data_IF_864286308989
#
_entry.id   IF_864286308989
#
_cell.length_a   1.000
_cell.length_b   1.000
_cell.length_c   1.000
_cell.angle_alpha   90.00
_cell.angle_beta   90.00
_cell.angle_gamma   90.00
#
_symmetry.space_group_name_H-M   'P 1'
#
loop_
_entity.id
_entity.type
_entity.pdbx_description
1 polymer ?
#
# COMPACT_ATOMS: atom_id res chain seq x y z
N UNK A 1 -65.34 45.76 -2.80
CA UNK A 1 -64.32 44.16 -2.51
C UNK A 1 -64.96 43.58 -3.50
N UNK A 2 -65.31 43.42 -4.97
CA UNK A 2 -65.49 42.62 -5.81
C UNK A 2 -64.83 42.76 -6.77
N UNK A 3 -63.55 43.37 -7.01
CA UNK A 3 -62.58 43.69 -7.89
C UNK A 3 -61.38 42.93 -7.63
N UNK A 4 -60.63 42.54 -6.15
CA UNK A 4 -59.81 41.71 -6.15
C UNK A 4 -59.99 40.22 -6.35
N UNK A 5 -61.18 39.89 -5.91
CA UNK A 5 -61.91 38.50 -6.54
C UNK A 5 -60.88 38.26 -8.21
N UNK A 6 -61.50 39.05 -8.79
CA UNK A 6 -61.58 38.68 -10.29
C UNK A 6 -60.20 38.89 -11.06
N UNK A 7 -59.18 39.46 -10.25
CA UNK A 7 -57.35 39.37 -10.60
C UNK A 7 -57.11 38.22 -9.82
N UNK A 8 -57.50 37.95 -8.76
CA UNK A 8 -56.74 36.75 -8.03
C UNK A 8 -57.26 35.49 -8.99
N UNK A 9 -58.64 35.12 -9.36
CA UNK A 9 -59.13 34.17 -10.11
C UNK A 9 -58.32 34.32 -11.55
N UNK A 10 -58.03 35.55 -12.47
CA UNK A 10 -57.12 35.53 -13.41
C UNK A 10 -56.11 35.16 -13.66
N UNK A 11 -55.47 35.73 -12.08
CA UNK A 11 -53.98 35.28 -11.94
C UNK A 11 -53.62 33.84 -12.01
N UNK A 12 -54.66 33.38 -11.09
CA UNK A 12 -54.79 31.36 -10.85
C UNK A 12 -54.92 31.15 -12.04
N UNK A 13 -56.01 31.09 -13.15
CA UNK A 13 -56.11 29.98 -14.34
C UNK A 13 -55.20 30.77 -15.10
N UNK A 14 -54.20 31.92 -14.90
CA UNK A 14 -53.20 32.31 -15.65
C UNK A 14 -51.85 31.19 -15.43
N UNK A 15 -51.60 31.05 -14.34
CA UNK A 15 -50.69 29.76 -13.46
C UNK A 15 -51.00 28.70 -14.03
N UNK A 16 -52.58 28.53 -14.09
CA UNK A 16 -52.94 27.21 -14.16
C UNK A 16 -52.77 26.77 -15.73
N UNK A 17 -53.01 28.23 -16.79
CA UNK A 17 -52.53 27.55 -18.22
C UNK A 17 -51.18 27.84 -18.28
N UNK A 18 -50.29 28.40 -17.93
CA UNK A 18 -48.68 28.23 -17.80
C UNK A 18 -48.06 26.99 -17.48
N UNK A 19 -48.85 25.60 -16.39
CA UNK A 19 -48.50 24.90 -16.27
C UNK A 19 -49.05 23.78 -16.85
N UNK A 20 -49.52 24.10 -18.36
CA UNK A 20 -50.24 23.50 -18.85
C UNK A 20 -49.69 23.34 -20.11
N UNK A 21 -48.74 24.34 -20.17
CA UNK A 21 -47.63 24.17 -21.81
C UNK A 21 -46.90 23.08 -21.71
N UNK A 22 -47.46 21.52 -21.72
CA UNK A 22 -46.81 20.29 -21.68
C UNK A 22 -45.80 21.03 -23.29
N UNK A 23 -44.61 20.81 -23.02
CA UNK A 23 -43.86 20.90 -24.46
C UNK A 23 -44.57 19.73 -25.48
N UNK A 24 -44.91 20.45 -26.68
CA UNK A 24 -44.87 19.22 -27.87
C UNK A 24 -43.86 19.15 -28.29
N UNK A 25 -42.95 18.37 -27.17
CA UNK A 25 -41.78 17.48 -27.60
C UNK A 25 -41.80 16.77 -28.46
N UNK A 26 -41.55 16.60 -29.63
CA UNK A 26 -41.25 14.98 -30.45
C UNK A 26 -40.01 13.97 -29.58
N UNK A 27 -40.71 13.65 -28.22
CA UNK A 27 -39.55 13.01 -28.18
C UNK A 27 -38.41 12.13 -28.43
N UNK A 28 -36.78 12.31 -28.51
CA UNK A 28 -35.85 12.18 -29.01
C UNK A 28 -35.09 10.88 -27.75
N UNK A 29 -35.65 9.99 -27.31
CA UNK A 29 -35.06 9.36 -26.26
C UNK A 29 -33.56 8.90 -26.19
N UNK A 30 -32.55 9.22 -25.44
CA UNK A 30 -31.19 8.40 -25.35
C UNK A 30 -31.76 7.59 -24.03
N UNK A 31 -31.17 6.62 -24.19
CA UNK A 31 -31.41 5.21 -22.94
C UNK A 31 -30.35 5.87 -21.65
N UNK A 32 -30.71 5.21 -20.79
CA UNK A 32 -30.41 5.26 -19.17
C UNK A 32 -29.14 4.65 -19.57
N UNK A 33 -27.81 5.21 -18.84
CA UNK A 33 -26.88 4.98 -17.89
C UNK A 33 -26.96 4.46 -16.93
N UNK A 34 -25.56 4.25 -16.32
CA UNK A 34 -25.29 3.62 -15.17
C UNK A 34 -25.74 4.81 -14.04
N UNK A 35 -25.12 6.05 -14.71
CA UNK A 35 -24.85 7.56 -13.94
C UNK A 35 -26.73 8.39 -14.31
N UNK A 36 -26.58 8.04 -15.20
CA UNK A 36 -27.81 8.99 -16.00
C UNK A 36 -29.49 8.40 -16.39
N UNK A 37 -30.59 9.12 -15.92
CA UNK A 37 -31.28 8.56 -16.38
C UNK A 37 -31.67 8.98 -17.98
N UNK A 38 -33.13 7.77 -18.61
CA UNK A 38 -33.23 7.89 -19.72
C UNK A 38 -33.61 10.08 -19.85
N UNK A 39 -33.18 10.22 -20.53
CA UNK A 39 -33.28 12.07 -21.51
C UNK A 39 -33.82 11.71 -22.42
N UNK A 40 -34.89 12.80 -22.86
CA UNK A 40 -34.92 13.22 -23.77
C UNK A 40 -33.92 13.99 -24.55
N UNK A 41 -33.15 13.85 -25.75
CA UNK A 41 -32.08 14.97 -26.54
C UNK A 41 -32.30 16.30 -26.80
N UNK A 42 -34.11 16.37 -26.94
CA UNK A 42 -34.51 17.63 -27.59
C UNK A 42 -34.80 18.86 -26.68
N UNK A 43 -35.25 18.33 -25.20
CA UNK A 43 -36.02 19.08 -24.01
C UNK A 43 -35.35 18.87 -22.69
N UNK A 44 -34.77 17.39 -22.72
CA UNK A 44 -33.86 17.85 -21.28
C UNK A 44 -35.00 16.95 -20.46
N UNK A 45 -36.27 16.40 -20.99
CA UNK A 45 -36.92 15.72 -19.98
C UNK A 45 -36.52 14.33 -19.47
N UNK A 46 -36.74 14.07 -18.39
CA UNK A 46 -35.97 12.58 -18.32
C UNK A 46 -37.06 11.49 -17.59
N UNK A 47 -36.84 10.59 -17.84
CA UNK A 47 -38.03 9.00 -17.19
C UNK A 47 -37.04 8.16 -16.85
N UNK A 48 -38.01 7.73 -15.90
CA UNK A 48 -37.32 6.52 -14.94
C UNK A 48 -35.82 6.99 -14.22
N UNK A 49 -34.95 6.39 -13.58
CA UNK A 49 -33.91 6.56 -12.93
C UNK A 49 -32.61 6.27 -13.74
N UNK A 50 -31.23 7.00 -13.32
CA UNK A 50 -30.26 5.65 -13.99
C UNK A 50 -30.24 4.55 -13.09
N UNK A 51 -29.72 3.70 -14.10
CA UNK A 51 -29.49 1.95 -14.45
C UNK A 51 -28.90 1.53 -12.66
N UNK A 52 -28.16 3.04 -12.42
CA UNK A 52 -26.59 2.36 -11.45
C UNK A 52 -25.67 1.49 -11.91
N UNK A 53 -25.02 0.82 -11.07
CA UNK A 53 -23.68 0.49 -11.38
C UNK A 53 -23.71 -1.03 -11.04
N UNK A 54 -23.68 -2.04 -12.16
CA UNK A 54 -23.65 -3.90 -12.19
C UNK A 54 -22.22 -4.36 -11.60
N UNK A 55 -22.17 -4.29 -10.50
CA UNK A 55 -20.48 -4.83 -9.70
C UNK A 55 -20.33 -6.23 -10.63
N UNK A 56 -18.68 -6.30 -11.27
CA UNK A 56 -18.30 -7.29 -11.83
C UNK A 56 -17.29 -8.39 -10.71
N UNK A 57 -16.23 -8.81 -11.10
CA UNK A 57 -15.73 -9.84 -9.97
C UNK A 57 -14.42 -9.02 -9.67
N UNK A 58 -14.27 -9.35 -8.20
CA UNK A 58 -12.88 -8.93 -7.71
C UNK A 58 -11.82 -8.83 -8.77
N UNK A 59 -11.03 -7.63 -8.52
CA UNK A 59 -9.69 -8.00 -9.24
C UNK A 59 -8.87 -7.36 -8.36
N UNK A 60 -7.36 -8.12 -8.18
CA UNK A 60 -6.30 -7.96 -7.14
C UNK A 60 -5.31 -6.73 -8.02
N UNK A 61 -5.37 -6.26 -7.37
CA UNK A 61 -4.12 -5.27 -7.98
C UNK A 61 -2.41 -6.08 -7.57
N UNK A 62 -1.47 -5.79 -8.05
CA UNK A 62 -0.22 -6.13 -8.04
C UNK A 62 0.43 -5.60 -6.37
N UNK A 63 0.78 -6.60 -5.32
CA UNK A 63 1.17 -6.28 -3.82
C UNK A 63 1.82 -5.11 -3.65
N UNK A 64 1.56 -3.96 -2.90
CA UNK A 64 2.02 -2.92 -2.53
C UNK A 64 2.88 -3.95 -1.23
N UNK A 65 4.27 -3.93 -1.65
CA UNK A 65 5.21 -4.69 -0.33
C UNK A 65 5.54 -3.77 0.66
N UNK A 66 6.03 -2.07 0.60
CA UNK A 66 5.88 -1.48 1.24
C UNK A 66 4.76 -1.38 2.64
N UNK A 67 3.66 -1.13 1.64
CA UNK A 67 2.57 -0.86 2.83
C UNK A 67 2.15 -2.44 3.18
N UNK A 68 2.39 -3.64 3.07
CA UNK A 68 1.78 -4.37 2.79
C UNK A 68 0.57 -5.18 2.97
N UNK A 69 0.04 -4.50 1.46
CA UNK A 69 -1.00 -4.55 1.08
C UNK A 69 -1.67 -5.11 -0.43
N UNK A 70 -2.41 -5.88 -0.76
CA UNK A 70 -2.92 -6.03 -1.68
C UNK A 70 -4.48 -5.39 -2.22
N UNK A 71 -4.59 -4.60 -3.24
CA UNK A 71 -5.42 -4.11 -3.46
C UNK A 71 -6.43 -4.95 -4.27
N UNK A 72 -7.95 -4.90 -4.10
CA UNK A 72 -9.00 -5.52 -4.43
C UNK A 72 -10.07 -4.54 -4.91
N UNK A 73 -10.02 -4.57 -6.28
CA UNK A 73 -11.17 -3.38 -7.20
C UNK A 73 -12.03 -4.41 -7.73
N UNK A 74 -13.31 -3.82 -7.46
CA UNK A 74 -14.43 -4.08 -8.54
C UNK A 74 -14.64 -2.96 -9.20
N UNK A 75 -15.33 -3.15 -10.87
CA UNK A 75 -15.45 -2.70 -11.89
C UNK A 75 -17.04 -3.14 -12.15
N UNK A 76 -17.75 -1.96 -12.91
CA UNK A 76 -18.87 -1.74 -13.32
C UNK A 76 -19.00 -2.80 -14.61
N UNK A 77 -19.58 -3.49 -14.59
CA UNK A 77 -19.63 -4.79 -16.00
C UNK A 77 -19.98 -4.08 -17.09
N UNK A 78 -20.66 -2.78 -17.09
CA UNK A 78 -21.01 -2.67 -18.42
C UNK A 78 -20.68 -1.12 -18.33
N UNK A 79 -20.03 -0.23 -17.41
CA UNK A 79 -19.69 0.99 -17.68
C UNK A 79 -17.79 0.98 -17.66
N UNK A 80 -17.34 0.00 -16.89
CA UNK A 80 -16.09 0.09 -16.26
C UNK A 80 -15.92 1.10 -15.40
N UNK A 81 -16.83 1.64 -14.80
CA UNK A 81 -16.49 2.62 -13.71
C UNK A 81 -15.96 1.85 -12.40
N UNK A 82 -14.67 1.83 -11.59
CA UNK A 82 -14.99 1.17 -9.99
C UNK A 82 -15.37 1.84 -9.70
N UNK A 83 -16.53 0.88 -8.66
CA UNK A 83 -17.90 0.61 -8.03
C UNK A 83 -16.93 0.27 -6.33
N UNK A 84 -16.36 -0.59 -6.00
CA UNK A 84 -15.88 -0.89 -4.72
C UNK A 84 -14.30 -1.20 -4.80
N UNK A 85 -13.90 -0.89 -3.59
CA UNK A 85 -12.28 -1.50 -3.53
C UNK A 85 -12.35 -1.80 -1.77
N UNK A 86 -11.35 -2.63 -1.64
CA UNK A 86 -11.09 -3.45 -0.71
C UNK A 86 -9.59 -3.70 -0.51
N UNK A 87 -9.06 -3.91 0.89
CA UNK A 87 -7.56 -4.55 0.94
C UNK A 87 -7.58 -5.60 1.89
N UNK A 88 -6.78 -6.60 1.33
CA UNK A 88 -5.96 -7.63 1.59
C UNK A 88 -4.82 -7.57 2.49
N UNK A 89 -4.44 -7.86 3.76
CA UNK A 89 -2.98 -7.77 4.27
C UNK A 89 -2.07 -8.90 3.78
N UNK A 90 -1.20 -8.96 3.39
CA UNK A 90 0.13 -9.48 3.04
C UNK A 90 0.49 -10.28 3.62
N UNK A 91 0.66 -12.32 4.11
CA UNK A 91 0.77 -12.53 4.84
C UNK A 91 2.57 -13.22 5.29
N UNK A 92 3.14 -13.06 3.66
CA UNK A 92 4.19 -13.29 3.93
C UNK A 92 4.67 -12.63 2.67
N UNK A 93 5.99 -12.37 2.88
CA UNK A 93 7.28 -12.14 1.47
C UNK A 93 7.81 -13.08 1.11
N UNK A 94 7.50 -14.37 2.00
CA UNK A 94 9.12 -15.58 1.25
C UNK A 94 7.91 -16.41 0.28
N UNK A 95 8.75 -16.30 -1.16
CA UNK A 95 8.14 -17.22 -2.42
C UNK A 95 9.64 -17.61 -2.69
N UNK A 96 9.47 -19.64 -2.68
CA UNK A 96 11.14 -19.67 -3.58
C UNK A 96 11.85 -20.24 -3.47
N UNK A 97 12.07 -19.79 -1.71
CA UNK A 97 13.66 -19.81 -1.32
C UNK A 97 13.80 -17.96 -1.18
N UNK A 98 13.30 -17.36 -1.66
CA UNK A 98 13.26 -15.79 -2.00
C UNK A 98 12.12 -14.99 -1.27
N UNK A 99 13.06 -13.35 -0.63
CA UNK A 99 12.05 -12.52 -0.52
C UNK A 99 11.07 -11.93 -1.66
N UNK A 100 10.20 -11.66 -1.58
CA UNK A 100 9.14 -10.98 -2.85
C UNK A 100 9.93 -9.25 -2.64
N UNK A 101 9.79 -8.87 -1.68
CA UNK A 101 10.81 -7.76 -1.87
C UNK A 101 11.81 -7.29 -2.60
N UNK A 102 11.81 -6.34 -3.84
CA UNK A 102 13.19 -5.90 -3.82
C UNK A 102 13.86 -5.10 -2.92
N UNK A 103 15.30 -5.06 -3.37
CA UNK A 103 16.02 -3.98 -2.48
C UNK A 103 15.72 -2.74 -2.24
N UNK A 104 14.98 -1.40 -3.26
CA UNK A 104 14.36 -0.79 -2.83
C UNK A 104 13.45 -0.79 -2.21
N UNK A 105 12.38 -1.85 -2.03
CA UNK A 105 10.93 -1.82 -1.24
C UNK A 105 11.44 -2.45 0.45
N UNK A 106 12.40 -2.45 0.39
CA UNK A 106 12.99 -3.23 1.65
C UNK A 106 13.54 -2.10 2.23
N UNK A 107 14.07 -1.32 1.53
CA UNK A 107 15.16 0.34 1.98
C UNK A 107 13.91 1.20 2.49
N UNK A 108 12.38 1.41 1.64
CA UNK A 108 11.27 2.08 1.83
C UNK A 108 10.87 1.96 2.74
N UNK A 109 10.62 0.46 2.43
CA UNK A 109 9.85 0.08 4.17
C UNK A 109 10.35 -0.11 5.48
N UNK A 110 12.09 -0.25 5.29
CA UNK A 110 12.81 -0.04 6.62
C UNK A 110 12.47 1.71 6.89
N UNK A 111 12.75 2.68 6.19
CA UNK A 111 12.61 3.89 6.31
C UNK A 111 11.49 4.27 7.26
N UNK A 112 10.33 3.68 6.29
CA UNK A 112 8.74 3.99 6.56
C UNK A 112 8.73 3.46 8.61
N UNK A 113 9.47 2.38 8.48
CA UNK A 113 9.30 1.54 10.04
C UNK A 113 9.82 2.30 10.92
N UNK A 114 11.55 3.04 10.64
CA UNK A 114 12.08 3.97 11.91
C UNK A 114 10.96 5.25 11.98
N UNK A 115 10.32 5.69 11.39
CA UNK A 115 9.40 6.80 11.30
C UNK A 115 8.20 6.51 12.12
N UNK A 116 7.78 5.24 11.87
CA UNK A 116 6.40 4.80 12.44
C UNK A 116 6.72 4.43 14.18
N UNK A 117 7.94 3.52 14.20
CA UNK A 117 8.09 3.04 15.44
C UNK A 117 8.66 4.40 16.43
N UNK A 118 9.33 5.44 16.05
CA UNK A 118 9.32 6.54 17.09
C UNK A 118 8.29 7.44 17.58
N UNK A 119 7.59 7.74 16.10
CA UNK A 119 6.31 8.14 16.56
C UNK A 119 4.88 7.69 17.39
N UNK A 120 4.96 5.95 17.04
CA UNK A 120 3.88 5.70 17.88
C UNK A 120 3.85 4.64 19.07
N UNK A 121 5.73 4.54 18.84
CA UNK A 121 6.35 3.84 20.46
C UNK A 121 7.12 4.38 21.06
N UNK A 122 7.19 5.65 21.47
CA UNK A 122 8.21 6.80 21.68
C UNK A 122 10.21 5.88 21.26
N UNK A 123 10.31 5.08 20.07
CA UNK A 123 11.42 4.23 20.12
C UNK A 123 12.65 5.68 19.88
N UNK A 124 13.59 5.94 20.65
CA UNK A 124 14.82 6.46 19.75
C UNK A 124 14.80 5.91 18.25
N UNK A 125 14.31 5.80 17.52
CA UNK A 125 14.51 5.28 16.07
C UNK A 125 14.64 6.78 14.71
N UNK A 126 15.31 7.89 15.69
CA UNK A 126 15.20 9.21 14.22
C UNK A 126 16.37 8.29 12.93
N UNK A 127 16.03 7.38 12.67
CA UNK A 127 17.11 6.63 11.68
C UNK A 127 16.60 7.11 10.05
N UNK A 128 17.25 6.88 9.16
CA UNK A 128 16.79 6.85 7.75
C UNK A 128 18.04 5.40 7.06
N UNK A 129 16.87 5.21 6.36
CA UNK A 129 17.56 4.24 5.16
C UNK A 129 17.45 4.55 3.81
N UNK A 130 18.71 3.65 3.43
CA UNK A 130 18.48 4.07 1.83
C UNK A 130 19.09 3.41 1.12
N UNK A 131 18.93 2.94 -0.19
CA UNK A 131 19.49 2.09 -1.33
C UNK A 131 21.13 2.56 -1.41
N UNK A 132 22.15 1.32 -1.73
CA UNK A 132 23.36 1.86 -1.93
C UNK A 132 23.79 0.73 -2.86
N UNK A 133 23.75 1.29 -4.45
CA UNK A 133 24.45 0.39 -5.54
C UNK A 133 25.87 0.47 -5.25
N UNK A 134 26.12 -0.38 -5.14
CA UNK A 134 27.50 -1.23 -5.24
C UNK A 134 28.01 -1.55 -6.37
N UNK A 135 29.16 -1.71 -7.18
CA UNK A 135 29.64 -1.78 -8.17
C UNK A 135 29.29 -3.40 -8.68
N UNK A 136 29.15 -3.39 -9.66
CA UNK A 136 28.30 -4.42 -10.49
C UNK A 136 27.31 -5.55 -10.15
N UNK A 137 27.61 -6.17 -8.94
CA UNK A 137 26.63 -7.04 -8.43
C UNK A 137 26.61 -7.07 -7.25
N UNK A 138 26.70 -6.29 -6.76
CA UNK A 138 26.17 -5.57 -5.16
C UNK A 138 25.41 -4.46 -4.95
N UNK A 139 24.28 -4.82 -4.27
CA UNK A 139 23.34 -4.21 -3.93
C UNK A 139 23.24 -4.08 -1.99
N UNK A 140 23.30 -2.99 -1.52
CA UNK A 140 23.04 -2.61 -0.28
C UNK A 140 22.24 -2.08 0.38
N UNK A 141 21.67 -1.41 1.63
CA UNK A 141 20.98 -0.68 1.86
C UNK A 141 21.58 0.12 3.31
N UNK A 142 22.06 1.09 3.59
CA UNK A 142 22.50 2.09 4.54
C UNK A 142 21.67 2.43 5.53
N UNK A 143 21.90 2.15 6.89
CA UNK A 143 21.22 3.07 7.58
C UNK A 143 22.20 4.28 8.34
N UNK A 144 21.31 5.44 8.54
CA UNK A 144 22.37 6.30 9.79
C UNK A 144 21.34 7.15 10.87
N UNK A 145 21.54 7.26 11.43
CA UNK A 145 21.47 8.52 12.36
C UNK A 145 20.29 9.73 11.71
N UNK A 146 20.32 10.05 13.08
CA UNK A 146 19.66 11.86 12.61
C UNK A 146 21.14 12.55 12.58
N UNK A 147 22.21 12.21 12.74
CA UNK A 147 23.19 13.28 13.17
C UNK A 147 23.89 12.64 11.09
N UNK A 148 23.59 11.58 10.41
CA UNK A 148 24.24 11.29 9.18
C UNK A 148 25.11 10.44 9.84
N UNK A 149 25.80 9.89 10.90
CA UNK A 149 26.52 8.92 11.22
C UNK A 149 25.97 7.60 10.73
N UNK A 150 27.22 6.47 10.04
CA UNK A 150 26.37 5.05 9.75
C UNK A 150 26.32 4.48 10.59
N UNK A 151 25.11 3.30 10.83
CA UNK A 151 24.94 2.29 11.98
C UNK A 151 25.46 0.99 11.05
N UNK A 152 24.70 0.70 10.12
CA UNK A 152 24.65 -0.28 9.65
C UNK A 152 24.57 -0.20 8.26
N UNK A 153 25.50 -1.42 7.24
CA UNK A 153 25.28 -1.96 5.89
C UNK A 153 24.61 -3.41 5.79
N UNK A 154 23.31 -3.11 5.16
CA UNK A 154 23.07 -4.41 5.30
C UNK A 154 23.43 -4.64 3.43
N UNK A 155 23.73 -5.78 3.13
CA UNK A 155 23.96 -5.76 1.99
C UNK A 155 23.05 -7.56 1.34
N UNK A 156 22.80 -7.67 0.15
CA UNK A 156 21.59 -8.90 -0.38
C UNK A 156 22.12 -9.39 -0.96
N UNK A 157 22.19 -10.60 -1.09
CA UNK A 157 22.29 -11.66 -2.19
C UNK A 157 20.86 -12.21 -3.36
N UNK A 158 21.39 -12.91 -4.14
CA UNK A 158 20.37 -13.03 -4.44
C UNK A 158 20.42 -14.71 -4.66
N UNK A 159 19.05 -15.74 -5.12
CA UNK A 159 18.91 -16.91 -5.46
C UNK A 159 20.27 -17.39 -6.33
N UNK A 160 20.98 -18.70 -6.12
CA UNK A 160 22.58 -18.57 -7.03
C UNK A 160 21.80 -18.84 -8.54
N UNK A 161 22.11 -17.54 -9.82
CA UNK A 161 22.19 -17.36 -11.00
C UNK A 161 21.46 -16.19 -11.26
N UNK A 162 20.72 -15.55 -10.18
CA UNK A 162 20.08 -14.60 -10.73
C UNK A 162 20.87 -13.57 -10.31
N UNK A 163 21.08 -12.19 -11.08
CA UNK A 163 21.54 -10.81 -11.10
C UNK A 163 20.99 -10.03 -9.97
N UNK A 164 21.40 -9.66 -9.17
CA UNK A 164 21.17 -8.19 -8.70
C UNK A 164 20.58 -7.26 -8.95
N UNK A 165 21.44 -6.80 -10.49
CA UNK A 165 21.30 -5.84 -11.30
C UNK A 165 20.17 -6.09 -12.24
N UNK A 166 19.54 -7.15 -12.59
CA UNK A 166 18.36 -7.55 -13.12
C UNK A 166 16.77 -7.15 -12.57
N UNK A 167 16.34 -6.02 -13.04
CA UNK A 167 15.15 -5.53 -12.00
C UNK A 167 13.88 -6.56 -12.38
N UNK A 168 14.26 -7.45 -13.10
CA UNK A 168 13.11 -8.68 -13.18
C UNK A 168 13.28 -9.79 -12.61
N UNK A 169 14.70 -10.19 -11.78
CA UNK A 169 15.22 -10.58 -10.97
C UNK A 169 15.63 -10.50 -9.79
N UNK A 170 15.73 -9.85 -9.36
CA UNK A 170 15.87 -9.03 -8.03
C UNK A 170 15.07 -9.65 -7.07
N UNK A 171 15.34 -10.74 -6.35
CA UNK A 171 14.78 -11.30 -5.60
C UNK A 171 15.79 -11.67 -4.71
N UNK A 172 15.81 -11.35 -3.55
CA UNK A 172 16.89 -11.15 -1.81
C UNK A 172 16.44 -12.57 -1.53
N UNK A 173 17.31 -13.27 -1.51
CA UNK A 173 17.76 -14.74 -0.87
C UNK A 173 17.96 -14.86 0.48
N UNK A 174 19.00 -13.84 0.62
CA UNK A 174 19.81 -13.33 2.36
C UNK A 174 19.88 -11.76 2.47
N UNK A 175 19.95 -11.55 3.39
CA UNK A 175 20.55 -9.92 4.06
C UNK A 175 21.51 -10.14 4.98
N UNK A 176 22.51 -9.90 4.96
CA UNK A 176 23.56 -9.72 5.91
C UNK A 176 23.90 -8.17 6.03
N UNK A 177 23.52 -7.62 7.53
CA UNK A 177 24.00 -6.55 8.17
C UNK A 177 25.52 -6.48 8.86
N UNK A 178 26.30 -6.08 8.60
CA UNK A 178 27.26 -5.39 9.76
C UNK A 178 27.39 -4.24 9.98
N UNK A 179 27.43 -3.94 11.72
CA UNK A 179 27.64 -2.76 12.16
C UNK A 179 28.48 -1.73 12.49
N UNK A 180 28.65 -0.95 12.64
CA UNK A 180 29.64 -0.03 12.71
C UNK A 180 29.32 0.79 14.03
N UNK A 181 28.15 1.15 14.28
CA UNK A 181 28.26 1.73 15.75
C UNK A 181 28.21 0.13 16.95
N UNK A 182 28.48 0.78 18.06
CA UNK A 182 29.09 -0.22 19.39
C UNK A 182 28.01 -0.11 20.31
N UNK A 183 26.97 0.76 20.06
CA UNK A 183 25.54 1.48 20.75
C UNK A 183 24.74 0.03 20.78
N UNK A 184 24.44 -0.22 21.90
CA UNK A 184 23.41 -1.73 22.00
C UNK A 184 22.21 -1.31 22.01
N UNK A 185 21.49 -0.34 21.97
CA UNK A 185 20.58 0.44 21.45
C UNK A 185 20.15 0.84 20.43
N UNK A 186 21.08 1.38 19.59
CA UNK A 186 21.34 1.33 18.28
C UNK A 186 20.97 0.10 16.96
N UNK A 187 21.73 -0.72 17.82
CA UNK A 187 22.13 -2.12 17.19
C UNK A 187 20.32 -2.99 17.69
N UNK A 188 19.79 -2.75 18.54
CA UNK A 188 18.87 -3.65 19.13
C UNK A 188 17.73 -2.39 18.38
N UNK A 189 17.27 -1.18 17.89
CA UNK A 189 16.30 -0.94 17.05
C UNK A 189 16.64 -0.90 15.74
N UNK A 190 17.82 -0.68 15.13
CA UNK A 190 17.99 -1.74 13.83
C UNK A 190 17.46 -2.61 13.48
N UNK A 191 17.99 -4.02 14.32
CA UNK A 191 17.27 -5.41 14.10
C UNK A 191 15.83 -5.33 14.54
N UNK A 192 15.53 -5.08 15.09
CA UNK A 192 14.06 -4.59 15.23
C UNK A 192 13.08 -4.37 14.55
N UNK A 193 13.48 -3.77 13.73
CA UNK A 193 12.76 -3.00 12.47
C UNK A 193 13.24 -3.85 11.00
N UNK A 194 14.35 -4.33 11.29
CA UNK A 194 14.46 -5.52 9.76
C UNK A 194 13.86 -6.55 10.32
N UNK A 195 13.85 -7.17 11.31
CA UNK A 195 13.01 -7.92 11.98
C UNK A 195 11.37 -8.03 10.94
N UNK A 196 10.68 -6.84 11.65
CA UNK A 196 9.77 -6.24 11.62
C UNK A 196 9.52 -6.10 9.71
N UNK A 197 10.49 -5.68 8.63
CA UNK A 197 10.53 -5.26 7.55
C UNK A 197 10.49 -6.27 6.61
N UNK A 198 11.24 -7.25 6.85
CA UNK A 198 10.86 -8.56 5.96
C UNK A 198 9.66 -9.81 6.55
N UNK A 199 8.86 -9.49 7.57
CA UNK A 199 7.66 -10.33 7.61
C UNK A 199 6.52 -9.24 7.89
N UNK A 200 5.39 -9.24 7.08
CA UNK A 200 4.69 -8.05 6.92
C UNK A 200 2.99 -8.48 8.24
N UNK A 201 3.48 -9.86 8.73
CA UNK A 201 2.67 -11.10 9.61
C UNK A 201 2.94 -10.63 10.87
N UNK A 202 4.42 -10.08 11.20
CA UNK A 202 4.73 -9.64 12.47
C UNK A 202 4.40 -8.95 12.74
N UNK A 203 3.80 -8.81 14.04
CA UNK A 203 3.33 -8.00 14.77
C UNK A 203 4.41 -7.22 15.74
N UNK A 204 4.35 -5.80 16.15
CA UNK A 204 5.24 -5.06 17.12
C UNK A 204 5.97 -5.66 18.34
N UNK A 205 4.68 -6.54 19.24
CA UNK A 205 5.01 -7.44 20.42
C UNK A 205 5.87 -8.47 20.11
N UNK A 206 5.10 -9.36 19.20
CA UNK A 206 5.74 -10.47 18.84
C UNK A 206 7.45 -10.55 18.05
N UNK A 207 7.71 -9.61 17.20
CA UNK A 207 8.93 -8.92 16.93
C UNK A 207 9.90 -8.90 17.89
N UNK A 208 9.69 -8.34 19.20
CA UNK A 208 10.82 -8.28 20.41
C UNK A 208 10.99 -9.66 21.01
N UNK A 209 10.04 -10.64 21.10
CA UNK A 209 10.26 -11.90 21.42
C UNK A 209 10.82 -12.70 20.22
N UNK A 210 10.56 -12.48 18.69
CA UNK A 210 11.94 -13.18 17.78
C UNK A 210 12.90 -12.33 17.90
N UNK A 211 13.20 -11.25 18.16
CA UNK A 211 14.13 -10.54 18.35
C UNK A 211 15.15 -10.77 19.41
N UNK A 212 14.62 -11.29 20.69
CA UNK A 212 15.16 -12.02 21.70
C UNK A 212 15.42 -13.65 21.62
N UNK A 213 15.11 -13.91 20.82
CA UNK A 213 15.36 -15.41 20.65
C UNK A 213 16.65 -15.73 19.55
N UNK A 214 16.80 -14.77 18.38
CA UNK A 214 18.26 -15.08 17.51
C UNK A 214 19.13 -13.97 18.31
N UNK A 215 19.20 -13.65 19.31
CA UNK A 215 20.26 -13.14 20.22
C UNK A 215 21.19 -14.09 20.70
N UNK A 216 20.79 -15.01 21.41
CA UNK A 216 21.21 -16.19 21.63
C UNK A 216 22.02 -17.16 20.51
N UNK A 217 20.85 -17.40 19.75
CA UNK A 217 20.96 -18.67 18.65
C UNK A 217 20.45 -18.63 17.64
N UNK A 218 20.66 -19.17 16.08
CA UNK A 218 20.13 -18.68 15.47
C UNK A 218 18.62 -19.34 15.77
N UNK A 219 17.72 -18.60 14.79
CA UNK A 219 16.08 -19.04 15.09
C UNK A 219 15.17 -18.90 13.45
N UNK A 220 14.86 -19.35 13.38
CA UNK A 220 13.61 -19.49 12.38
C UNK A 220 12.27 -19.44 12.73
N UNK A 221 11.59 -18.29 11.89
CA UNK A 221 10.38 -17.88 12.56
C UNK A 221 9.38 -17.48 10.88
N UNK A 222 8.68 -18.19 10.76
CA UNK A 222 7.78 -17.54 9.29
C UNK A 222 8.76 -18.40 8.03
N UNK A 223 9.18 -19.04 7.74
CA UNK A 223 10.42 -19.43 6.86
C UNK A 223 11.42 -18.46 6.28
N UNK A 224 11.62 -17.68 7.50
CA UNK A 224 13.07 -16.75 7.47
C UNK A 224 13.88 -17.21 8.84
N UNK A 225 14.99 -17.11 8.74
CA UNK A 225 16.24 -17.85 9.17
C UNK A 225 16.73 -16.48 9.95
N UNK A 226 16.79 -15.79 10.95
CA UNK A 226 17.39 -15.11 11.71
C UNK A 226 18.79 -15.16 12.62
N UNK A 227 20.18 -14.96 12.14
CA UNK A 227 21.08 -15.24 13.31
C UNK A 227 21.94 -13.71 13.56
N UNK A 228 21.61 -13.56 14.86
CA UNK A 228 22.74 -12.63 15.21
C UNK A 228 24.11 -13.30 15.85
N UNK A 229 25.64 -12.60 15.55
CA UNK A 229 26.99 -12.73 15.62
C UNK A 229 27.81 -11.94 15.48
N UNK A 230 28.44 -12.11 17.25
CA UNK A 230 30.18 -11.37 16.97
C UNK A 230 31.24 -11.62 15.86
N UNK A 231 32.01 -11.14 15.15
CA UNK A 231 32.80 -11.55 14.57
C UNK A 231 34.21 -10.37 14.75
N UNK A 232 35.60 -11.03 15.20
CA UNK A 232 36.10 -10.01 15.55
C UNK A 232 36.27 -8.36 16.34
N UNK A 233 35.35 -8.51 16.97
CA UNK A 233 34.77 -7.45 17.96
C UNK A 233 33.62 -6.36 16.69
N UNK A 234 33.15 -6.94 15.67
CA UNK A 234 31.91 -6.62 15.29
C UNK A 234 31.12 -7.39 15.10
N UNK A 235 29.48 -6.66 15.00
CA UNK A 235 28.61 -7.52 14.91
C UNK A 235 27.84 -7.81 13.47
N UNK A 236 27.21 -8.59 13.52
CA UNK A 236 26.39 -9.57 12.23
C UNK A 236 24.87 -9.32 12.55
N UNK A 237 24.60 -9.00 11.14
CA UNK A 237 23.00 -10.17 11.65
C UNK A 237 22.65 -10.73 10.39
N UNK A 238 22.12 -11.60 9.81
CA UNK A 238 21.55 -11.74 8.48
C UNK A 238 20.24 -12.64 9.35
N UNK A 239 19.54 -12.22 7.69
CA UNK A 239 18.30 -12.91 7.62
C UNK A 239 18.36 -13.36 6.32
N UNK A 240 17.96 -14.89 5.94
CA UNK A 240 17.67 -15.99 5.15
C UNK A 240 15.99 -16.50 4.72
N UNK A 241 15.63 -16.69 3.39
CA UNK A 241 15.10 -17.25 3.46
C UNK A 241 15.04 -19.18 3.17
N UNK A 242 14.29 -19.86 4.22
CA UNK A 242 14.48 -21.30 4.87
C UNK A 242 13.96 -21.80 3.21
#
# INVERSE_FOLDING_TARGET
MRGNARILTVLLCLTLILGLCGCSCRHEWVDATCTEPKTCAKCGETQGEALGHTPGEWQQDEPDYVTSVIWLRQYCTVCGAEVDVDMKALSSYCQDGTLLLSPEEFAERLDNLFGTLTNHYGADCDFSAKIMSAEEDSMGCVVANAKGELLCVALFTTKTGSSITDPDSRKIAKIVAGFTTQDSQEIASVLFAMTLAVDPALEVSSAKEVAGKFLDDPYSYHGLRYAFYAYSGEYYFSISVE
#
